data_IF_746651461906
#
_entry.id   IF_746651461906
#
_cell.length_a   1.000
_cell.length_b   1.000
_cell.length_c   1.000
_cell.angle_alpha   90.00
_cell.angle_beta   90.00
_cell.angle_gamma   90.00
#
_symmetry.space_group_name_H-M   'P 1'
#
loop_
_entity.id
_entity.type
_entity.pdbx_description
1 polymer ?
#
# COMPACT_ATOMS: atom_id res chain seq x y z
N UNK A 1 9.11 -10.39 73.10
CA UNK A 1 8.75 -10.63 72.46
C UNK A 1 9.17 -11.20 71.24
N UNK A 2 7.93 -12.40 70.39
CA UNK A 2 8.08 -12.63 69.36
C UNK A 2 9.58 -12.00 68.34
N UNK A 3 9.91 -13.52 67.40
CA UNK A 3 9.45 -14.61 66.84
C UNK A 3 10.49 -15.21 66.05
N UNK A 4 10.76 -16.81 66.17
CA UNK A 4 10.78 -17.50 65.20
C UNK A 4 11.62 -17.32 63.84
N UNK A 5 12.09 -18.71 64.06
CA UNK A 5 12.72 -19.67 63.23
C UNK A 5 12.94 -19.25 61.48
N UNK A 6 13.72 -19.41 60.54
CA UNK A 6 13.37 -20.16 59.38
C UNK A 6 14.36 -19.58 58.18
N UNK A 7 15.60 -20.44 58.30
CA UNK A 7 16.23 -21.35 56.66
C UNK A 7 16.25 -20.38 55.52
N UNK A 8 17.68 -20.78 55.32
CA UNK A 8 18.76 -20.33 54.47
C UNK A 8 17.60 -20.92 52.48
N UNK A 9 17.99 -20.09 51.57
CA UNK A 9 17.94 -20.63 50.24
C UNK A 9 18.99 -19.45 49.68
N UNK A 10 20.18 -19.46 49.29
CA UNK A 10 20.99 -19.17 47.82
C UNK A 10 20.14 -19.59 46.34
N UNK A 11 20.27 -18.26 45.57
CA UNK A 11 20.16 -19.19 44.21
C UNK A 11 20.51 -17.27 43.91
N UNK A 12 21.65 -17.35 43.01
CA UNK A 12 21.78 -16.82 42.43
C UNK A 12 21.23 -17.05 40.95
N UNK A 13 21.03 -15.82 40.05
CA UNK A 13 19.84 -15.58 39.02
C UNK A 13 21.15 -15.30 38.28
N UNK A 14 22.03 -15.36 37.41
CA UNK A 14 22.54 -14.28 36.30
C UNK A 14 21.50 -14.57 34.92
N UNK A 15 20.82 -12.89 34.75
CA UNK A 15 20.10 -12.97 33.85
C UNK A 15 21.39 -12.45 32.42
N UNK A 16 21.71 -13.42 32.22
CA UNK A 16 22.13 -13.58 30.68
C UNK A 16 20.90 -14.68 29.75
N UNK A 17 20.86 -13.93 28.64
CA UNK A 17 20.28 -14.69 27.29
C UNK A 17 18.83 -14.73 27.59
N UNK A 18 18.19 -13.47 27.00
CA UNK A 18 17.22 -13.28 26.64
C UNK A 18 16.96 -11.90 25.45
N UNK A 19 17.66 -11.83 25.02
CA UNK A 19 17.08 -10.71 23.98
C UNK A 19 17.72 -10.99 22.59
N UNK A 20 17.76 -11.95 22.08
CA UNK A 20 17.97 -12.57 20.79
C UNK A 20 17.15 -13.82 19.68
N UNK A 21 15.75 -13.94 20.65
CA UNK A 21 14.76 -15.24 19.86
C UNK A 21 13.33 -14.49 19.51
N UNK A 22 13.64 -12.95 20.16
CA UNK A 22 12.13 -12.63 19.78
C UNK A 22 11.90 -12.00 18.59
N UNK A 23 12.89 -11.30 18.06
CA UNK A 23 13.20 -10.67 16.88
C UNK A 23 12.95 -11.12 15.75
N UNK A 24 13.12 -12.54 15.46
CA UNK A 24 13.21 -13.57 14.54
C UNK A 24 11.58 -13.82 14.34
N UNK A 25 10.97 -13.55 14.90
CA UNK A 25 9.42 -14.09 15.11
C UNK A 25 8.23 -12.66 14.15
N UNK A 26 9.41 -11.81 14.53
CA UNK A 26 8.88 -10.59 13.52
C UNK A 26 8.75 -10.45 11.93
N UNK A 27 10.08 -11.30 11.10
CA UNK A 27 9.99 -11.44 9.99
C UNK A 27 9.33 -11.91 8.90
N UNK A 28 8.18 -12.50 9.10
CA UNK A 28 7.16 -13.38 8.52
C UNK A 28 5.53 -11.96 8.10
N UNK A 29 5.76 -11.27 9.11
CA UNK A 29 4.43 -10.30 9.04
C UNK A 29 4.98 -9.29 8.14
N UNK A 30 5.92 -8.72 7.15
CA UNK A 30 6.44 -7.78 6.27
C UNK A 30 6.78 -8.14 4.82
N UNK A 31 5.93 -9.36 4.54
CA UNK A 31 6.03 -10.13 3.24
C UNK A 31 4.35 -9.79 2.99
N UNK A 32 3.54 -9.34 3.64
CA UNK A 32 1.96 -9.12 3.29
C UNK A 32 1.92 -7.70 2.87
N UNK A 33 3.12 -6.91 2.75
CA UNK A 33 2.76 -5.47 2.04
C UNK A 33 2.97 -5.00 0.84
N UNK A 34 3.10 -5.83 -0.16
CA UNK A 34 3.61 -5.83 -1.57
C UNK A 34 2.16 -6.05 -2.46
N UNK A 35 1.04 -6.15 -1.91
CA UNK A 35 -0.43 -5.89 -2.85
C UNK A 35 0.11 -4.12 -3.24
N UNK A 36 0.39 -4.04 -4.44
CA UNK A 36 0.08 -2.98 -5.39
C UNK A 36 -1.38 -2.27 -5.37
N UNK A 37 -1.57 -1.15 -5.43
CA UNK A 37 -2.74 -0.33 -5.26
C UNK A 37 -3.58 -0.73 -6.18
N UNK A 38 -4.54 -1.72 -5.84
CA UNK A 38 -5.73 -1.93 -6.67
C UNK A 38 -6.26 -0.20 -7.23
N UNK A 39 -6.35 0.44 -8.52
CA UNK A 39 -6.80 1.26 -9.23
C UNK A 39 -7.63 1.47 -9.74
N UNK A 40 -8.64 0.04 -9.89
CA UNK A 40 -10.07 -0.27 -10.60
C UNK A 40 -11.00 0.46 -9.87
N UNK A 41 -11.96 1.51 -11.13
CA UNK A 41 -13.09 1.76 -10.36
C UNK A 41 -12.64 2.98 -11.62
N UNK A 42 -14.13 4.13 -10.89
CA UNK A 42 -14.55 4.83 -11.95
C UNK A 42 -14.04 6.61 -10.88
N UNK A 43 -12.99 7.13 -11.73
CA UNK A 43 -12.28 8.64 -11.23
C UNK A 43 -12.91 9.54 -11.47
N UNK A 44 -12.66 10.67 -11.19
CA UNK A 44 -13.15 12.17 -11.36
C UNK A 44 -11.72 12.87 -11.21
N UNK A 45 -11.10 13.90 -12.60
CA UNK A 45 -10.14 14.37 -12.02
C UNK A 45 -10.38 15.52 -13.16
N UNK A 46 -8.75 16.26 -13.28
CA UNK A 46 -8.88 17.35 -14.51
C UNK A 46 -7.09 16.99 -15.07
N UNK A 47 -7.20 17.47 -16.27
CA UNK A 47 -6.16 17.39 -16.87
C UNK A 47 -5.72 18.94 -17.34
N UNK A 48 -4.70 19.12 -16.94
CA UNK A 48 -4.23 20.33 -17.09
C UNK A 48 -3.23 20.61 -18.55
N UNK A 49 -3.15 21.24 -19.45
CA UNK A 49 -2.05 21.45 -20.31
C UNK A 49 -1.34 23.01 -20.29
N UNK A 50 -0.36 22.67 -20.09
CA UNK A 50 0.81 23.75 -19.69
C UNK A 50 0.50 24.39 -20.60
N UNK A 51 0.59 24.33 -22.09
CA UNK A 51 0.34 25.32 -23.09
C UNK A 51 -0.48 25.96 -23.72
N UNK A 52 -1.86 25.41 -22.94
CA UNK A 52 -2.89 26.09 -23.62
C UNK A 52 -3.62 26.82 -22.28
N UNK A 53 -2.91 26.76 -21.19
CA UNK A 53 -3.64 27.28 -19.86
C UNK A 53 -4.86 26.64 -19.35
N UNK A 54 -5.07 25.60 -19.76
CA UNK A 54 -6.95 25.32 -19.82
C UNK A 54 -6.54 23.77 -19.05
N UNK A 55 -7.61 23.53 -17.91
CA UNK A 55 -7.91 22.70 -17.20
C UNK A 55 -9.08 21.58 -17.69
N UNK A 56 -9.16 20.73 -18.17
CA UNK A 56 -9.70 19.68 -18.80
C UNK A 56 -10.79 18.86 -17.63
N UNK A 57 -11.94 18.86 -17.58
CA UNK A 57 -12.35 17.98 -16.36
C UNK A 57 -12.73 16.96 -17.07
N UNK A 58 -12.42 15.74 -16.41
CA UNK A 58 -12.77 13.94 -17.49
C UNK A 58 -12.82 13.00 -15.61
N UNK A 59 -14.09 12.06 -16.82
CA UNK A 59 -13.83 10.32 -16.17
C UNK A 59 -13.24 9.97 -16.27
N UNK A 60 -12.69 9.03 -15.84
CA UNK A 60 -12.11 7.72 -16.73
C UNK A 60 -12.94 6.40 -15.10
N UNK A 61 -12.89 5.22 -16.18
CA UNK A 61 -12.92 3.85 -15.88
C UNK A 61 -12.51 2.96 -15.60
N UNK A 62 -11.48 2.54 -14.56
CA UNK A 62 -10.22 1.26 -14.67
C UNK A 62 -10.56 0.40 -14.21
N UNK A 63 -10.29 -1.07 -15.38
CA UNK A 63 -10.43 -2.30 -14.55
C UNK A 63 -8.76 -2.38 -14.95
N UNK A 64 -7.90 -3.01 -13.93
CA UNK A 64 -6.99 -4.19 -13.21
C UNK A 64 -7.13 -4.95 -13.34
N UNK A 65 -5.82 -5.66 -13.99
CA UNK A 65 -5.74 -7.46 -14.04
C UNK A 65 -4.71 -7.82 -13.81
N UNK A 66 -4.27 -7.82 -12.26
CA UNK A 66 -2.56 -8.06 -12.00
C UNK A 66 -2.17 -6.85 -12.33
N UNK A 67 -1.21 -6.77 -13.32
CA UNK A 67 -0.48 -5.23 -13.66
C UNK A 67 -0.74 -4.73 -14.75
N UNK A 68 -1.70 -4.86 -15.64
CA UNK A 68 -2.49 -4.86 -16.41
C UNK A 68 -3.77 -3.63 -16.21
N UNK A 69 -3.59 -2.66 -16.63
CA UNK A 69 -4.82 -1.81 -16.42
C UNK A 69 -5.06 -1.20 -18.47
N UNK A 70 -6.67 -1.32 -18.09
CA UNK A 70 -7.86 -0.76 -19.28
C UNK A 70 -8.66 -0.25 -18.55
N UNK A 71 -8.96 0.60 -19.47
CA UNK A 71 -10.58 1.41 -19.11
C UNK A 71 -11.28 2.25 -20.46
N UNK A 72 -12.05 3.20 -19.70
CA UNK A 72 -12.17 4.63 -20.58
C UNK A 72 -11.74 5.57 -19.76
N UNK A 73 -11.63 6.72 -20.56
CA UNK A 73 -11.18 8.39 -20.77
C UNK A 73 -12.45 9.07 -21.40
N UNK A 74 -12.79 10.06 -20.78
CA UNK A 74 -13.91 10.78 -21.28
C UNK A 74 -14.17 12.54 -20.65
N UNK A 75 -14.39 13.23 -21.82
CA UNK A 75 -14.28 14.68 -20.66
C UNK A 75 -15.66 14.39 -19.98
N UNK A 76 -15.86 15.03 -18.99
CA UNK A 76 -17.19 14.90 -17.96
C UNK A 76 -17.94 16.08 -18.61
N UNK A 77 -18.83 15.02 -18.35
CA UNK A 77 -20.48 16.21 -18.91
C UNK A 77 -20.55 15.42 -21.06
N UNK A 78 -19.94 14.58 -21.05
CA UNK A 78 -19.96 14.25 -22.39
C UNK A 78 -19.48 14.88 -23.59
N UNK A 79 -19.11 13.91 -24.39
CA UNK A 79 -17.79 13.96 -25.94
C UNK A 79 -17.32 12.80 -26.47
N UNK A 80 -16.44 13.27 -26.81
CA UNK A 80 -15.24 11.65 -27.29
C UNK A 80 -14.65 11.23 -25.81
N UNK A 81 -14.98 9.99 -25.96
CA UNK A 81 -14.34 8.85 -24.98
C UNK A 81 -12.96 7.93 -25.71
N UNK A 82 -12.18 8.01 -25.03
CA UNK A 82 -10.86 7.41 -25.43
C UNK A 82 -10.52 5.87 -24.91
N UNK A 83 -10.32 5.17 -25.46
CA UNK A 83 -10.42 3.63 -24.83
C UNK A 83 -8.41 3.37 -24.30
N UNK A 84 -8.29 3.11 -23.23
CA UNK A 84 -7.26 2.99 -22.36
C UNK A 84 -6.52 1.57 -22.48
N UNK A 85 -5.27 1.27 -23.09
CA UNK A 85 -4.66 0.13 -23.56
C UNK A 85 -3.12 -0.24 -23.13
N UNK A 86 -3.13 -0.73 -22.98
CA UNK A 86 -1.50 -1.45 -22.39
C UNK A 86 -1.12 -0.56 -21.34
N UNK A 87 -2.20 -0.93 -20.02
CA UNK A 87 -1.76 0.26 -19.07
C UNK A 87 -0.99 -0.36 -17.67
N UNK A 88 0.06 0.05 -17.32
CA UNK A 88 0.74 -0.57 -16.57
C UNK A 88 0.74 0.32 -15.41
N UNK A 89 1.30 -0.80 -13.84
CA UNK A 89 1.20 -0.14 -12.65
C UNK A 89 2.57 0.02 -12.06
N UNK A 90 2.94 0.64 -11.66
CA UNK A 90 4.79 0.86 -11.23
C UNK A 90 4.65 1.50 -10.09
N UNK A 91 4.49 0.79 -9.31
CA UNK A 91 4.76 1.71 -7.17
C UNK A 91 3.28 2.61 -7.47
N UNK A 92 3.50 3.65 -7.70
CA UNK A 92 2.36 4.65 -7.72
C UNK A 92 2.21 5.79 -8.98
N UNK A 93 2.77 4.84 -10.11
CA UNK A 93 2.79 5.33 -11.55
C UNK A 93 1.59 4.55 -12.29
N UNK A 94 0.88 5.25 -12.86
CA UNK A 94 0.13 4.21 -14.16
C UNK A 94 0.81 4.94 -15.41
N UNK A 95 1.14 4.03 -16.31
CA UNK A 95 1.40 4.38 -17.79
C UNK A 95 0.07 3.80 -18.10
N UNK A 96 -0.04 3.97 -19.60
CA UNK A 96 -1.12 3.57 -20.63
C UNK A 96 -1.41 4.71 -22.06
N UNK A 97 -1.83 4.36 -23.06
CA UNK A 97 -1.58 4.41 -24.05
C UNK A 97 -3.62 4.57 -24.56
N UNK A 98 -4.06 5.47 -25.16
CA UNK A 98 -4.86 5.98 -25.19
C UNK A 98 -5.60 5.90 -27.31
#
# INVERSE_FOLDING_TARGET
MRSGYDNAIKVGGNAEGCAMKKVFWLLPCLALALSGADVSGKWSGTIDVEDAGNSTPVEVELVQKSDLVSGKIGRQGGGDEGTIRNGKVDGTKVSFEV
#
